data_IF_042328353906
#
_entry.id   IF_042328353906
#
_cell.length_a   1.000
_cell.length_b   1.000
_cell.length_c   1.000
_cell.angle_alpha   90.00
_cell.angle_beta   90.00
_cell.angle_gamma   90.00
#
_symmetry.space_group_name_H-M   'P 1'
#
loop_
_entity.id
_entity.type
_entity.pdbx_description
1 polymer ?
#
# COMPACT_ATOMS: atom_id res chain seq x y z
N UNK A 1 9.82 -34.77 -24.31
CA UNK A 1 10.42 -33.75 -23.60
C UNK A 1 9.60 -32.44 -24.17
N UNK A 2 8.62 -31.90 -22.94
CA UNK A 2 8.11 -30.77 -23.29
C UNK A 2 9.26 -29.82 -23.09
N UNK A 3 9.61 -28.73 -24.30
CA UNK A 3 10.86 -27.68 -23.72
C UNK A 3 10.48 -27.55 -22.98
N UNK A 4 11.28 -27.08 -22.27
CA UNK A 4 11.37 -25.97 -20.83
C UNK A 4 10.84 -24.86 -21.23
N UNK A 5 9.45 -24.11 -20.53
CA UNK A 5 9.10 -23.20 -20.77
C UNK A 5 10.53 -22.08 -20.52
N UNK A 6 11.24 -21.63 -21.81
CA UNK A 6 12.35 -20.16 -21.59
C UNK A 6 11.23 -19.28 -21.59
N UNK A 7 10.95 -18.54 -20.56
CA UNK A 7 10.45 -17.61 -20.44
C UNK A 7 11.50 -16.13 -20.11
N UNK A 8 12.14 -15.71 -21.25
CA UNK A 8 13.21 -14.85 -21.07
C UNK A 8 13.15 -13.40 -19.82
N UNK A 9 11.78 -13.55 -19.27
CA UNK A 9 11.58 -12.96 -17.76
C UNK A 9 12.33 -13.73 -16.50
N UNK A 10 12.27 -15.13 -16.85
CA UNK A 10 12.33 -15.74 -15.54
C UNK A 10 13.10 -15.32 -14.60
N UNK A 11 14.49 -15.38 -15.44
CA UNK A 11 16.12 -15.04 -14.96
C UNK A 11 15.68 -13.62 -14.13
N UNK A 12 15.45 -12.93 -15.29
CA UNK A 12 15.46 -11.10 -14.47
C UNK A 12 14.43 -11.26 -13.05
N UNK A 13 12.83 -11.74 -13.33
CA UNK A 13 12.40 -11.91 -12.07
C UNK A 13 13.23 -12.87 -11.05
N UNK A 14 13.63 -13.55 -11.19
CA UNK A 14 14.25 -14.15 -9.97
C UNK A 14 15.32 -13.61 -9.21
N UNK A 15 16.18 -12.74 -10.61
CA UNK A 15 16.97 -11.73 -9.84
C UNK A 15 16.69 -10.38 -9.06
N UNK A 16 15.43 -10.20 -8.79
CA UNK A 16 14.63 -9.02 -8.94
C UNK A 16 13.85 -9.32 -7.25
N UNK A 17 13.63 -10.69 -7.29
CA UNK A 17 13.52 -11.15 -5.92
C UNK A 17 14.18 -11.33 -4.92
N UNK A 18 15.83 -11.80 -5.42
CA UNK A 18 16.54 -12.17 -4.35
C UNK A 18 17.12 -10.63 -3.72
N UNK A 19 17.47 -9.75 -4.81
CA UNK A 19 17.88 -8.24 -4.35
C UNK A 19 16.39 -8.04 -3.15
N UNK A 20 15.44 -8.24 -3.98
CA UNK A 20 14.52 -7.29 -2.95
C UNK A 20 14.20 -8.23 -1.43
N UNK A 21 14.94 -9.60 -1.25
CA UNK A 21 14.96 -10.13 -0.09
C UNK A 21 16.13 -9.18 0.42
N UNK A 22 17.02 -9.17 0.02
CA UNK A 22 18.52 -8.76 0.18
C UNK A 22 18.21 -7.38 0.92
N UNK A 23 17.77 -6.74 0.52
CA UNK A 23 17.48 -5.40 0.30
C UNK A 23 16.46 -4.87 1.49
N UNK A 24 15.42 -5.67 1.76
CA UNK A 24 14.76 -5.88 2.81
C UNK A 24 15.28 -5.88 4.46
N UNK A 25 16.04 -6.95 4.49
CA UNK A 25 16.73 -7.54 5.36
C UNK A 25 15.73 -9.04 5.59
N UNK A 26 15.15 -9.91 4.80
CA UNK A 26 14.12 -10.69 5.09
C UNK A 26 14.72 -11.45 4.08
N UNK A 27 15.16 -13.07 4.19
CA UNK A 27 15.47 -13.90 3.31
C UNK A 27 14.17 -14.77 2.88
N UNK A 28 13.36 -14.87 3.77
CA UNK A 28 12.02 -15.64 3.87
C UNK A 28 11.06 -15.29 3.33
N UNK A 29 10.97 -14.06 3.45
CA UNK A 29 10.10 -12.69 2.24
C UNK A 29 9.57 -13.65 1.09
N UNK A 30 8.23 -14.04 0.97
CA UNK A 30 7.28 -14.26 -0.49
C UNK A 30 7.46 -13.32 -1.43
N UNK A 31 8.22 -13.39 -2.71
CA UNK A 31 7.92 -12.70 -3.95
C UNK A 31 7.39 -13.21 -5.27
N UNK A 32 5.94 -12.55 -5.06
CA UNK A 32 5.11 -12.93 -6.26
C UNK A 32 5.24 -12.26 -7.50
N UNK A 33 4.75 -12.27 -8.65
CA UNK A 33 4.35 -11.58 -9.56
C UNK A 33 2.91 -11.44 -10.46
N UNK A 34 1.88 -10.64 -10.14
CA UNK A 34 0.65 -10.34 -10.37
C UNK A 34 0.26 -9.77 -11.91
N UNK A 35 -0.45 -8.86 -12.51
CA UNK A 35 -1.50 -8.34 -12.86
C UNK A 35 -2.10 -7.28 -11.94
N UNK A 36 -2.50 -7.51 -10.73
CA UNK A 36 -3.06 -7.49 -9.81
C UNK A 36 -2.48 -6.43 -9.46
N UNK A 37 -2.88 -5.05 -8.66
CA UNK A 37 -2.22 -4.24 -8.11
C UNK A 37 -1.51 -4.84 -7.04
N UNK A 38 -0.39 -3.79 -7.45
CA UNK A 38 1.27 -4.28 -6.23
C UNK A 38 0.75 -4.11 -4.83
N UNK A 39 1.26 -5.09 -3.67
CA UNK A 39 1.01 -4.80 -2.50
C UNK A 39 2.17 -5.52 -1.56
N UNK A 40 2.20 -5.05 -0.49
CA UNK A 40 2.89 -5.79 0.56
C UNK A 40 2.31 -6.32 1.69
N UNK A 41 2.16 -7.46 2.58
CA UNK A 41 2.09 -7.99 3.40
C UNK A 41 2.76 -8.18 4.49
N UNK A 42 2.54 -9.08 5.41
CA UNK A 42 3.40 -9.68 6.49
C UNK A 42 4.41 -10.61 6.01
N UNK A 43 3.62 -11.47 4.93
CA UNK A 43 3.81 -12.77 4.77
C UNK A 43 4.81 -12.75 3.16
N UNK A 44 5.24 -11.56 2.47
CA UNK A 44 5.19 -11.17 1.02
C UNK A 44 5.06 -9.82 0.63
N UNK A 45 5.98 -9.87 -0.26
CA UNK A 45 5.11 -8.63 -1.74
C UNK A 45 4.90 -9.14 -3.04
N UNK A 46 3.70 -8.94 -3.28
CA UNK A 46 3.04 -9.01 -4.71
C UNK A 46 3.32 -7.80 -5.96
N UNK A 47 4.42 -8.16 -6.80
CA UNK A 47 5.07 -7.35 -7.79
C UNK A 47 4.53 -7.34 -9.27
N UNK A 48 4.44 -6.21 -9.42
CA UNK A 48 3.69 -6.05 -11.17
C UNK A 48 4.74 -6.77 -12.15
N UNK A 49 3.67 -7.99 -12.67
CA UNK A 49 3.66 -8.61 -13.89
C UNK A 49 4.54 -8.07 -15.05
N UNK A 50 6.44 -8.78 -15.28
CA UNK A 50 7.32 -8.78 -16.19
C UNK A 50 6.65 -9.50 -17.29
N UNK A 51 6.43 -9.15 -18.78
CA UNK A 51 5.59 -9.93 -19.70
C UNK A 51 7.12 -10.51 -20.37
N UNK A 52 6.78 -11.22 -21.19
CA UNK A 52 8.13 -12.08 -22.14
C UNK A 52 9.24 -10.68 -22.88
N UNK A 53 8.15 -9.83 -23.46
CA UNK A 53 8.70 -8.43 -23.83
C UNK A 53 9.96 -7.58 -22.84
N UNK A 54 9.69 -7.89 -21.80
CA UNK A 54 10.65 -7.08 -21.15
C UNK A 54 10.62 -5.69 -21.47
N UNK A 55 9.95 -5.12 -21.61
CA UNK A 55 10.14 -3.52 -21.94
C UNK A 55 10.62 -2.80 -20.98
N UNK A 56 11.60 -1.94 -21.34
CA UNK A 56 11.71 -0.73 -20.40
C UNK A 56 11.10 0.02 -19.19
N UNK A 57 9.49 -0.19 -19.67
CA UNK A 57 8.71 0.64 -18.55
C UNK A 57 8.48 -0.47 -17.26
N UNK A 58 8.17 -1.55 -18.41
CA UNK A 58 8.14 -3.00 -17.26
C UNK A 58 8.43 -3.34 -16.70
N UNK A 59 10.18 -3.25 -16.53
CA UNK A 59 11.41 -3.47 -16.13
C UNK A 59 11.52 -2.70 -14.60
N UNK A 60 11.16 -1.08 -15.28
CA UNK A 60 11.63 -0.04 -14.41
C UNK A 60 10.02 -0.35 -13.31
N UNK A 61 9.32 -0.49 -13.77
CA UNK A 61 8.49 -0.67 -12.76
C UNK A 61 8.17 -1.48 -11.84
N UNK A 62 8.41 -2.61 -12.39
CA UNK A 62 8.80 -3.60 -11.59
C UNK A 62 9.92 -3.63 -10.31
N UNK A 63 11.35 -3.12 -10.72
CA UNK A 63 11.91 -2.55 -10.05
C UNK A 63 11.77 -1.91 -9.00
N UNK A 64 11.50 -0.46 -9.24
CA UNK A 64 10.72 0.89 -8.46
C UNK A 64 9.95 0.19 -7.71
N UNK A 65 9.12 -0.69 -7.59
CA UNK A 65 8.31 -1.02 -6.68
C UNK A 65 8.75 -2.08 -5.65
N UNK A 66 9.71 -2.66 -6.28
CA UNK A 66 10.30 -4.15 -5.34
C UNK A 66 11.51 -2.91 -4.30
N UNK A 67 11.64 -1.92 -4.91
CA UNK A 67 12.84 -1.32 -4.07
C UNK A 67 12.16 -0.69 -2.87
N UNK A 68 10.68 0.17 -3.47
CA UNK A 68 10.13 1.19 -2.28
C UNK A 68 9.26 -0.12 -1.36
N UNK A 69 9.04 -1.05 -1.76
CA UNK A 69 8.41 -2.07 -0.65
C UNK A 69 9.59 -2.73 -0.04
N UNK A 70 10.79 -3.23 -0.87
CA UNK A 70 11.86 -3.55 0.21
C UNK A 70 12.57 -2.58 1.77
N UNK A 71 12.80 -1.09 0.75
CA UNK A 71 12.72 -0.11 1.63
C UNK A 71 11.82 -0.31 2.92
N UNK A 72 10.76 -0.10 2.48
CA UNK A 72 9.76 0.03 3.46
C UNK A 72 9.68 -1.06 4.50
N UNK A 73 9.49 -2.21 3.96
CA UNK A 73 9.88 -3.29 5.24
C UNK A 73 11.57 -3.23 5.86
N UNK A 74 12.17 -2.67 5.62
CA UNK A 74 13.60 -2.53 5.99
C UNK A 74 13.72 -1.43 6.97
N UNK A 75 12.79 -0.42 7.21
CA UNK A 75 13.14 0.52 7.76
C UNK A 75 11.97 1.08 8.40
N UNK A 76 10.54 0.36 8.17
CA UNK A 76 9.87 0.58 9.05
C UNK A 76 9.21 -0.23 10.11
N UNK A 77 9.56 -0.03 11.39
CA UNK A 77 8.84 -0.33 12.09
C UNK A 77 7.47 -0.36 12.86
N UNK A 78 6.58 -1.50 12.20
CA UNK A 78 5.46 -1.57 12.79
C UNK A 78 4.78 -1.35 13.93
N UNK A 79 5.78 -1.33 14.94
CA UNK A 79 5.16 -1.19 16.47
C UNK A 79 5.18 0.60 16.67
N UNK A 80 6.17 0.92 16.37
CA UNK A 80 6.09 2.91 15.86
C UNK A 80 5.01 3.24 15.13
N UNK A 81 4.99 2.42 13.90
CA UNK A 81 3.90 3.11 13.25
C UNK A 81 2.64 3.25 13.63
N UNK A 82 1.88 1.81 14.22
CA UNK A 82 1.52 1.45 14.79
C UNK A 82 0.81 2.88 16.13
N UNK A 83 2.15 3.05 17.40
CA UNK A 83 1.53 4.04 18.07
C UNK A 83 1.52 5.26 17.47
N UNK A 84 2.21 5.43 16.82
CA UNK A 84 2.06 7.06 16.45
C UNK A 84 0.39 7.59 15.43
N UNK A 85 -0.04 6.19 14.58
CA UNK A 85 -0.87 6.15 13.71
C UNK A 85 -2.08 7.52 14.49
N UNK A 86 -2.58 8.15 13.02
CA UNK A 86 -3.57 8.92 13.60
C UNK A 86 -4.67 8.43 13.52
N UNK A 87 -6.18 8.73 13.72
CA UNK A 87 -7.14 7.52 13.92
C UNK A 87 -8.12 8.30 13.33
N UNK A 88 -7.95 9.61 12.60
CA UNK A 88 -8.56 9.88 11.04
C UNK A 88 -8.26 9.19 9.83
N UNK A 89 -9.07 9.00 9.08
CA UNK A 89 -8.77 8.10 7.54
C UNK A 89 -7.55 9.26 6.91
N UNK A 90 -8.28 10.67 6.54
CA UNK A 90 -7.41 11.60 5.80
C UNK A 90 -5.71 12.06 6.48
N UNK A 91 -5.73 12.09 8.10
CA UNK A 91 -4.49 12.15 8.76
C UNK A 91 -3.74 11.00 8.69
N UNK A 92 -4.36 10.27 8.69
CA UNK A 92 -3.93 8.74 8.66
C UNK A 92 -2.92 8.22 7.17
N UNK A 93 -3.74 8.67 6.26
CA UNK A 93 -3.16 8.45 4.47
C UNK A 93 -2.05 9.60 4.52
N UNK A 94 -1.87 10.91 5.08
CA UNK A 94 -0.84 11.55 4.76
C UNK A 94 -0.01 11.07 5.72
N UNK A 95 -0.09 10.79 7.13
CA UNK A 95 0.87 10.06 7.92
C UNK A 95 1.88 8.68 7.19
N UNK A 96 0.87 7.88 6.15
CA UNK A 96 1.35 6.52 5.80
C UNK A 96 1.79 7.21 4.77
N UNK A 97 2.05 8.39 3.83
CA UNK A 97 2.74 8.34 2.75
C UNK A 97 3.90 9.31 3.24
N UNK A 98 4.12 10.27 4.21
CA UNK A 98 5.47 10.78 4.44
C UNK A 98 6.70 9.22 4.94
N UNK A 99 5.55 8.50 5.40
CA UNK A 99 6.62 7.57 6.40
C UNK A 99 7.17 6.73 5.34
N UNK A 100 6.25 5.82 4.29
CA UNK A 100 6.86 5.56 3.12
C UNK A 100 7.90 6.66 2.23
N UNK A 101 7.49 7.96 2.14
CA UNK A 101 8.37 8.73 1.75
C UNK A 101 10.13 9.01 2.34
N UNK A 102 9.76 8.47 3.68
CA UNK A 102 11.05 8.64 4.65
C UNK A 102 11.69 7.44 4.89
N UNK A 103 10.91 6.23 4.19
CA UNK A 103 11.77 4.71 4.44
C UNK A 103 12.74 4.58 3.04
N UNK A 104 12.34 5.37 2.20
CA UNK A 104 12.69 4.99 0.40
C UNK A 104 13.70 6.50 0.66
N UNK A 105 13.67 7.62 1.50
CA UNK A 105 14.64 8.41 1.33
C UNK A 105 15.73 7.98 2.18
N UNK A 106 15.47 7.45 3.17
CA UNK A 106 16.47 7.07 4.18
C UNK A 106 17.88 5.59 3.36
N UNK A 107 16.76 4.85 2.78
CA UNK A 107 17.36 3.87 1.67
C UNK A 107 18.21 4.30 0.80
N UNK A 108 17.46 5.28 0.02
CA UNK A 108 17.93 5.95 -1.13
C UNK A 108 19.63 6.61 -0.78
N UNK A 109 19.80 7.16 0.41
CA UNK A 109 20.66 7.17 0.56
C UNK A 109 22.02 6.57 0.81
N UNK A 110 22.00 5.15 0.67
CA UNK A 110 23.05 4.48 0.83
C UNK A 110 23.10 3.87 -0.79
N UNK A 111 21.85 4.02 -1.39
CA UNK A 111 21.33 3.02 -2.76
C UNK A 111 20.92 4.25 -3.82
N UNK A 112 21.99 4.67 -4.10
CA UNK A 112 21.49 5.76 -5.03
C UNK A 112 20.58 5.44 -6.21
N UNK A 113 21.22 4.00 -6.53
CA UNK A 113 20.43 3.36 -7.95
C UNK A 113 18.62 2.48 -7.98
N UNK A 114 18.75 2.25 -6.32
CA UNK A 114 16.97 2.49 -5.85
C UNK A 114 16.18 3.78 -6.47
N UNK A 115 16.93 4.88 -5.65
CA UNK A 115 16.31 5.96 -5.96
C UNK A 115 15.69 6.04 -7.16
N UNK A 116 16.80 5.70 -8.16
CA UNK A 116 16.30 6.23 -9.88
C UNK A 116 15.28 5.28 -10.15
N UNK A 117 15.18 3.97 -9.67
CA UNK A 117 13.89 3.10 -9.92
C UNK A 117 13.04 3.75 -9.62
N UNK A 118 12.94 3.97 -8.10
CA UNK A 118 11.36 4.54 -7.23
C UNK A 118 10.87 5.71 -8.08
N UNK A 119 11.83 6.46 -8.82
CA UNK A 119 11.49 7.84 -9.47
C UNK A 119 11.10 7.24 -10.72
N UNK A 120 11.18 6.51 -11.40
CA UNK A 120 10.43 5.83 -12.44
C UNK A 120 9.23 5.11 -11.69
N UNK A 121 9.09 4.43 -11.19
CA UNK A 121 7.60 3.63 -10.50
C UNK A 121 7.18 5.09 -10.35
N UNK A 122 7.59 6.63 -9.86
CA UNK A 122 6.75 7.51 -9.49
C UNK A 122 6.38 8.49 -10.65
N UNK A 123 7.08 8.69 -11.73
CA UNK A 123 6.87 8.86 -12.92
C UNK A 123 5.28 8.19 -13.53
N UNK A 124 5.07 6.64 -13.44
CA UNK A 124 5.05 5.83 -13.98
C UNK A 124 3.09 5.75 -13.42
N UNK A 125 3.22 5.55 -12.17
CA UNK A 125 1.74 5.80 -11.78
C UNK A 125 1.21 7.38 -11.23
N UNK A 126 2.16 8.37 -11.44
CA UNK A 126 2.00 9.87 -12.16
C UNK A 126 1.03 10.11 -13.04
N UNK A 127 1.43 9.67 -14.11
CA UNK A 127 1.36 9.58 -15.46
C UNK A 127 -0.38 8.57 -15.57
N UNK A 128 -0.09 7.54 -14.70
CA UNK A 128 -1.55 6.60 -15.05
C UNK A 128 -2.87 7.67 -14.60
N UNK A 129 -2.56 8.63 -13.18
CA UNK A 129 -3.15 8.92 -12.79
C UNK A 129 -3.69 10.41 -13.30
N UNK A 130 -3.47 10.65 -14.40
CA UNK A 130 -3.25 11.97 -14.90
C UNK A 130 -2.71 12.89 -14.53
N UNK A 131 -1.86 12.96 -12.98
CA UNK A 131 -1.56 13.86 -12.50
C UNK A 131 -0.92 14.91 -13.23
N UNK A 132 -0.08 15.14 -14.39
CA UNK A 132 0.29 16.14 -15.61
C UNK A 132 -0.46 17.31 -16.05
N UNK A 133 -1.81 17.25 -16.01
CA UNK A 133 -2.78 17.40 -16.36
C UNK A 133 -3.80 18.79 -15.28
N UNK A 134 -3.42 18.35 -14.06
CA UNK A 134 -4.41 18.55 -13.14
C UNK A 134 -4.02 19.97 -12.63
N UNK A 135 -4.81 21.13 -13.02
CA UNK A 135 -4.80 22.33 -12.51
C UNK A 135 -5.20 22.65 -11.18
N UNK A 136 -5.74 22.26 -10.31
CA UNK A 136 -6.87 22.49 -9.50
C UNK A 136 -6.11 21.70 -8.18
N UNK A 137 -5.59 21.91 -6.94
CA UNK A 137 -5.24 21.50 -5.28
C UNK A 137 -6.27 20.83 -5.54
N UNK A 138 -7.73 20.84 -5.50
CA UNK A 138 -8.90 19.93 -5.03
C UNK A 138 -8.81 18.69 -5.99
N UNK A 139 -7.98 18.38 -7.04
CA UNK A 139 -7.99 17.48 -7.64
C UNK A 139 -6.70 16.49 -7.13
N UNK A 140 -5.53 17.07 -6.68
CA UNK A 140 -4.71 16.67 -6.51
C UNK A 140 -4.75 16.12 -4.83
N UNK A 141 -4.69 14.86 -4.89
CA UNK A 141 -4.79 14.28 -3.41
C UNK A 141 -3.77 14.83 -2.74
N UNK A 142 -3.59 15.37 -1.18
CA UNK A 142 -3.10 16.24 -0.56
C UNK A 142 -2.03 14.95 0.43
N UNK A 143 -2.72 13.63 0.47
CA UNK A 143 -2.01 12.57 1.07
C UNK A 143 -0.17 12.39 -0.01
N UNK A 144 -0.51 12.51 -0.99
CA UNK A 144 0.12 11.92 -2.23
C UNK A 144 1.37 13.46 -2.33
N UNK A 145 0.45 14.08 -2.25
CA UNK A 145 1.69 15.73 -2.33
C UNK A 145 2.73 15.83 -1.45
N UNK A 146 2.16 15.52 0.06
CA UNK A 146 2.83 15.49 1.06
C UNK A 146 3.73 14.07 1.28
N UNK A 147 3.73 13.27 0.44
CA UNK A 147 4.71 12.18 0.86
C UNK A 147 5.70 12.68 -0.31
N UNK A 148 5.30 13.42 -1.51
CA UNK A 148 6.10 13.89 -2.50
C UNK A 148 7.50 15.43 -2.16
N UNK A 149 6.56 15.82 -1.12
CA UNK A 149 7.17 16.67 -0.91
C UNK A 149 8.31 16.61 -0.06
N UNK A 150 8.09 15.06 1.15
CA UNK A 150 8.76 14.93 2.20
C UNK A 150 10.24 14.21 1.20
N UNK A 151 9.49 13.55 0.29
CA UNK A 151 10.96 12.88 -0.63
C UNK A 151 11.85 13.36 -1.17
N UNK A 152 11.15 15.01 -2.05
CA UNK A 152 11.71 15.81 -2.40
C UNK A 152 12.59 16.51 -1.64
N UNK A 153 12.44 16.65 -0.37
CA UNK A 153 13.05 17.91 0.80
C UNK A 153 14.62 16.86 1.41
N UNK A 154 14.12 15.76 1.44
CA UNK A 154 14.99 14.47 2.13
C UNK A 154 15.98 14.52 1.17
N UNK A 155 15.88 13.85 -0.28
CA UNK A 155 16.73 13.51 -1.11
C UNK A 155 17.34 14.42 -2.00
N UNK A 156 16.87 15.82 -2.20
CA UNK A 156 17.63 16.95 -3.20
C UNK A 156 16.94 16.64 -4.02
N UNK A 157 16.39 15.28 -4.61
CA UNK A 157 16.32 14.77 -5.95
C UNK A 157 15.03 15.94 -6.53
N UNK A 158 14.95 16.15 -8.05
CA UNK A 158 13.92 16.62 -8.81
C UNK A 158 12.36 15.18 -8.86
N UNK A 159 11.65 15.86 -8.53
CA UNK A 159 10.77 14.85 -8.87
C UNK A 159 10.13 14.33 -10.57
N UNK A 160 9.48 12.97 -10.59
CA UNK A 160 9.23 13.55 -12.44
C UNK A 160 7.68 14.14 -12.66
N UNK A 161 7.93 15.00 -13.73
CA UNK A 161 7.13 16.26 -14.26
C UNK A 161 5.47 16.13 -13.97
N UNK A 162 4.83 15.06 -13.75
CA UNK A 162 3.50 14.54 -13.73
C UNK A 162 3.56 14.68 -11.69
N UNK A 163 4.04 14.19 -10.97
CA UNK A 163 4.32 14.02 -9.51
C UNK A 163 4.38 15.59 -9.05
N UNK A 164 5.56 16.07 -9.81
CA UNK A 164 5.92 17.82 -9.69
C UNK A 164 4.87 18.68 -9.87
N UNK A 165 3.66 18.26 -10.49
CA UNK A 165 2.90 18.93 -10.74
C UNK A 165 2.10 19.29 -9.08
N UNK A 166 1.92 18.02 -9.08
CA UNK A 166 0.85 17.42 -7.65
C UNK A 166 1.60 18.36 -6.42
N UNK A 167 2.87 18.26 -6.24
CA UNK A 167 3.25 18.69 -5.07
C UNK A 167 3.53 20.19 -4.69
N UNK A 168 3.77 20.87 -6.32
CA UNK A 168 3.80 22.33 -6.08
C UNK A 168 2.29 23.03 -6.54
N UNK A 169 1.52 22.19 -6.99
CA UNK A 169 -0.23 22.72 -6.13
C UNK A 169 -0.27 22.77 -4.52
N UNK A 170 0.32 21.73 -4.31
CA UNK A 170 0.26 22.19 -2.70
C UNK A 170 0.98 22.79 -2.04
N UNK A 171 2.10 23.14 -2.68
CA UNK A 171 3.50 23.58 -2.11
C UNK A 171 2.96 25.13 -1.29
N UNK A 172 2.98 25.81 -2.07
CA UNK A 172 2.72 27.40 -1.26
C UNK A 172 1.90 26.74 0.05
N UNK A 173 0.62 26.37 0.32
CA UNK A 173 0.07 25.53 1.25
C UNK A 173 0.88 25.22 2.12
N UNK A 174 1.50 24.28 2.03
CA UNK A 174 2.37 23.22 2.73
C UNK A 174 3.73 24.29 3.43
N UNK A 175 4.01 25.12 2.72
CA UNK A 175 5.34 25.88 2.88
C UNK A 175 4.80 27.00 3.97
N UNK A 176 3.54 27.73 3.60
CA UNK A 176 3.05 28.21 4.75
C UNK A 176 2.44 28.08 5.57
N UNK A 177 2.12 27.00 5.68
CA UNK A 177 1.21 26.23 6.74
C UNK A 177 2.39 25.17 7.80
N UNK A 178 3.18 24.64 7.64
CA UNK A 178 3.90 23.43 8.26
C UNK A 178 5.76 23.80 8.03
N UNK A 179 5.91 24.78 7.09
CA UNK A 179 7.46 24.90 6.92
C UNK A 179 8.50 25.70 7.66
N UNK A 180 8.42 25.70 9.07
CA UNK A 180 8.86 25.92 10.11
C UNK A 180 9.36 23.99 10.45
N UNK A 181 8.61 23.48 11.03
CA UNK A 181 8.63 21.85 10.70
C UNK A 181 9.18 21.28 9.62
N UNK A 182 8.92 21.40 8.76
CA UNK A 182 9.93 20.85 8.06
C UNK A 182 11.20 21.40 7.68
N UNK A 183 12.12 22.33 8.51
CA UNK A 183 13.27 22.84 8.66
C UNK A 183 14.15 21.85 9.38
N UNK A 184 13.39 20.98 10.31
CA UNK A 184 13.88 20.02 11.14
C UNK A 184 14.20 18.43 10.23
N UNK A 185 13.38 17.93 8.65
CA UNK A 185 13.32 16.77 8.52
C UNK A 185 14.59 16.29 8.91
N UNK A 186 15.81 16.60 7.64
CA UNK A 186 17.02 15.82 7.66
C UNK A 186 17.31 15.11 9.14
N UNK A 187 17.18 15.83 10.14
CA UNK A 187 17.79 15.25 11.65
C UNK A 187 16.65 14.67 12.07
N UNK A 188 15.50 14.11 11.72
CA UNK A 188 14.59 13.06 12.27
C UNK A 188 14.42 11.83 11.12
N UNK A 189 14.81 11.84 10.32
CA UNK A 189 14.44 10.81 8.94
C UNK A 189 15.28 9.67 9.33
N UNK A 190 16.15 9.57 9.92
CA UNK A 190 16.73 8.22 10.47
C UNK A 190 16.15 7.87 11.77
N UNK A 191 15.59 8.28 12.43
CA UNK A 191 14.64 8.45 13.72
C UNK A 191 12.89 7.30 13.42
N UNK A 192 12.68 6.78 13.02
CA UNK A 192 11.28 6.68 13.45
C UNK A 192 10.46 7.58 13.90
N UNK A 193 10.72 7.39 15.44
CA UNK A 193 9.83 7.76 16.28
C UNK A 193 9.65 9.95 16.16
N UNK A 194 10.90 10.02 16.12
CA UNK A 194 11.35 11.46 15.72
C UNK A 194 10.65 11.83 14.52
N UNK A 195 10.82 11.10 13.36
CA UNK A 195 9.67 11.51 12.14
C UNK A 195 8.66 11.07 12.31
N UNK A 196 7.92 10.23 13.20
CA UNK A 196 6.57 10.05 13.51
C UNK A 196 5.83 11.50 14.62
N UNK A 197 6.84 12.18 15.42
CA UNK A 197 6.14 13.27 16.12
C UNK A 197 6.26 14.26 14.61
N UNK A 198 6.86 14.32 13.53
CA UNK A 198 7.22 15.32 13.27
C UNK A 198 6.09 15.02 12.18
N UNK A 199 5.93 14.51 11.29
CA UNK A 199 5.02 13.75 10.67
C UNK A 199 3.75 14.27 11.29
N UNK A 200 2.88 14.11 12.85
CA UNK A 200 2.12 14.37 13.52
C UNK A 200 1.77 16.00 13.88
N UNK A 201 3.07 16.23 13.71
CA UNK A 201 3.02 18.03 13.81
C UNK A 201 2.17 18.80 12.81
N UNK A 202 3.05 18.28 11.27
CA UNK A 202 2.60 18.40 9.91
C UNK A 202 1.19 18.59 9.72
N UNK A 203 0.68 16.80 10.28
CA UNK A 203 -0.90 17.23 9.94
C UNK A 203 -1.55 17.85 10.88
N UNK A 204 -0.78 18.56 12.08
CA UNK A 204 -1.58 19.63 13.04
C UNK A 204 -1.68 20.79 11.91
N UNK A 205 -0.45 21.20 11.65
CA UNK A 205 0.03 22.98 11.12
C UNK A 205 -0.89 22.79 9.53
N UNK A 206 -1.19 21.78 8.71
CA UNK A 206 -2.20 21.58 7.66
C UNK A 206 -3.70 21.63 8.11
N UNK A 207 -3.74 21.74 9.46
CA UNK A 207 -5.37 21.65 9.84
C UNK A 207 -6.09 20.40 10.55
N UNK A 208 -5.77 19.39 10.16
CA UNK A 208 -5.99 17.86 10.52
C UNK A 208 -5.88 17.47 12.22
N UNK A 209 -5.39 18.43 12.82
CA UNK A 209 -4.63 18.05 14.31
C UNK A 209 -5.84 17.39 14.99
N UNK A 210 -7.32 17.67 14.45
CA UNK A 210 -8.43 16.86 15.39
C UNK A 210 -8.60 15.12 14.96
N UNK A 211 -8.01 14.99 13.77
CA UNK A 211 -7.78 13.41 13.33
C UNK A 211 -6.73 12.63 14.03
N UNK A 212 -6.33 13.49 14.78
CA UNK A 212 -4.69 12.66 15.53
C UNK A 212 -4.65 11.79 15.99
N UNK A 213 -6.09 12.06 17.22
CA UNK A 213 -6.32 10.88 18.16
C UNK A 213 -5.20 11.80 19.17
N UNK A 214 -5.51 10.89 20.41
CA UNK A 214 -4.51 11.21 21.63
C UNK A 214 -2.85 11.19 21.51
N UNK A 215 -2.45 12.28 22.26
CA UNK A 215 -0.82 12.14 21.89
C UNK A 215 -0.01 10.61 22.59
N UNK A 216 0.46 9.99 21.60
CA UNK A 216 1.28 8.66 22.08
C UNK A 216 2.06 8.60 23.36
N UNK A 217 2.62 9.71 23.22
CA UNK A 217 3.87 10.33 24.34
C UNK A 217 3.50 10.90 25.77
N UNK A 218 2.16 11.12 25.97
CA UNK A 218 1.51 12.09 27.26
C UNK A 218 1.72 10.47 27.77
N UNK A 219 2.41 10.86 29.16
CA UNK A 219 2.53 9.97 30.64
C UNK A 219 1.05 10.04 30.94
N UNK A 220 0.63 9.05 30.58
CA UNK A 220 -0.83 8.45 31.76
C UNK A 220 -0.70 8.63 33.03
N UNK A 221 -0.08 9.95 33.73
CA UNK A 221 -0.69 10.29 35.16
C UNK A 221 -2.09 10.27 35.25
N UNK A 222 -2.66 9.28 35.27
CA UNK A 222 -3.74 8.61 36.42
C UNK A 222 -4.72 8.16 35.22
N UNK A 223 -4.31 6.09 35.58
CA UNK A 223 -5.24 5.41 35.32
C UNK A 223 -5.41 4.47 37.11
N UNK A 224 -6.20 5.29 37.55
CA UNK A 224 -6.65 4.67 38.99
C UNK A 224 -7.83 3.53 38.75
N UNK A 225 -7.67 2.59 38.67
CA UNK A 225 -8.41 1.76 38.81
C UNK A 225 -9.94 1.17 37.83
N UNK A 226 -9.77 0.68 37.02
CA UNK A 226 -11.23 -0.24 36.38
C UNK A 226 -10.99 -1.82 37.18
N UNK A 227 -11.24 -1.73 38.21
CA UNK A 227 -11.74 -3.07 39.07
C UNK A 227 -12.46 -3.81 38.04
N UNK A 228 -12.04 -5.21 38.13
CA UNK A 228 -12.63 -6.28 37.11
C UNK A 228 -14.20 -6.53 37.92
N UNK A 229 -15.00 -6.19 37.58
CA UNK A 229 -16.48 -6.50 37.64
C UNK A 229 -17.00 -7.47 36.91
N UNK A 230 -16.57 -8.79 37.28
CA UNK A 230 -17.22 -10.21 37.24
C UNK A 230 -18.62 -10.08 37.17
N UNK A 231 -19.12 -9.76 35.86
CA UNK A 231 -20.53 -10.47 36.14
C UNK A 231 -20.80 -11.60 35.75
N UNK A 232 -20.96 -12.14 36.80
CA UNK A 232 -20.86 -13.84 37.14
C UNK A 232 -22.35 -14.15 36.25
N UNK A 233 -23.20 -14.56 35.34
CA UNK A 233 -24.32 -15.17 34.76
C UNK A 233 -24.83 -16.30 35.22
N UNK A 234 -25.47 -16.84 35.98
CA UNK A 234 -26.17 -18.30 36.58
C UNK A 234 -26.96 -18.54 35.39
N UNK A 235 -26.61 -20.32 35.37
CA UNK A 235 -27.43 -20.95 34.66
C UNK A 235 -28.67 -20.85 35.01
N UNK A 236 -29.85 -21.85 33.65
CA UNK A 236 -30.57 -22.42 34.06
C UNK A 236 -30.84 -23.56 32.60
N UNK A 237 -30.72 -24.66 33.62
CA UNK A 237 -31.20 -25.65 32.45
C UNK A 237 -32.78 -26.40 32.91
N UNK A 238 -33.28 -26.96 31.39
CA UNK A 238 -34.45 -28.12 31.61
C UNK A 238 -35.72 -27.39 31.02
N UNK A 239 -36.25 -27.98 30.32
CA UNK A 239 -36.46 -29.61 29.92
C UNK A 239 -37.53 -30.19 28.59
N UNK A 240 -37.26 -31.02 27.66
CA UNK A 240 -37.97 -31.65 27.09
C UNK A 240 -39.24 -31.64 26.61
N UNK A 241 -39.46 -31.90 25.22
CA UNK A 241 -39.89 -32.80 24.59
C UNK A 241 -41.55 -32.63 24.47
N UNK A 242 -42.54 -32.79 23.62
CA UNK A 242 -43.57 -32.88 22.95
C UNK A 242 -44.33 -32.61 21.50
N UNK A 243 -43.95 -33.61 20.55
CA UNK A 243 -45.10 -33.82 19.31
C UNK A 243 -46.49 -33.14 18.43
N UNK A 244 -46.38 -33.40 17.47
CA UNK A 244 -47.51 -33.72 17.08
C UNK A 244 -48.03 -32.32 15.99
N UNK A 245 -47.49 -32.23 14.72
CA UNK A 245 -48.26 -33.05 13.63
C UNK A 245 -49.85 -32.08 13.06
N UNK A 246 -50.26 -31.63 12.22
CA UNK A 246 -49.64 -32.18 10.49
C UNK A 246 -50.33 -31.05 9.59
N UNK A 247 -49.67 -30.64 8.53
CA UNK A 247 -51.03 -31.64 7.28
C UNK A 247 -49.98 -31.30 5.66
N UNK A 248 -49.72 -32.37 5.39
CA UNK A 248 -49.89 -32.95 3.61
C UNK A 248 -48.96 -32.39 2.30
N UNK A 249 -49.25 -33.53 1.43
CA UNK A 249 -49.01 -33.59 0.32
C UNK A 249 -47.47 -33.54 -0.28
N UNK A 250 -46.72 -34.37 0.05
CA UNK A 250 -45.96 -35.02 -1.28
C UNK A 250 -46.32 -35.35 -2.63
N UNK A 251 -45.61 -36.08 -3.58
CA UNK A 251 -44.13 -36.43 -4.06
C UNK A 251 -44.40 -35.88 -6.06
N UNK A 252 -43.69 -35.90 -6.22
CA UNK A 252 -42.95 -37.03 -7.75
C UNK A 252 -42.78 -35.95 -8.98
N UNK A 253 -41.39 -36.34 -9.83
CA UNK A 253 -40.36 -36.70 -10.20
C UNK A 253 -39.67 -36.77 -11.55
N UNK A 254 -38.81 -37.36 -11.25
CA UNK A 254 -37.98 -37.79 -12.16
C UNK A 254 -38.14 -36.54 -13.58
N UNK A 255 -36.88 -36.37 -14.40
CA UNK A 255 -35.95 -37.28 -14.74
C UNK A 255 -34.79 -36.48 -15.46
N UNK A 256 -33.64 -37.02 -15.97
CA UNK A 256 -32.24 -36.73 -16.61
C UNK A 256 -32.72 -36.16 -18.25
N UNK A 257 -31.97 -35.74 -19.14
CA UNK A 257 -30.94 -36.08 -20.49
C UNK A 257 -32.15 -36.31 -21.44
N UNK A 258 -32.16 -34.97 -22.29
CA UNK A 258 -31.70 -35.01 -23.90
C UNK A 258 -30.72 -34.04 -25.09
N UNK A 259 -30.34 -34.38 -25.46
CA UNK A 259 -29.60 -34.05 -26.59
C UNK A 259 -29.96 -32.71 -27.20
N UNK A 260 -28.96 -31.84 -27.91
CA UNK A 260 -29.16 -31.39 -29.32
C UNK A 260 -27.57 -31.21 -29.67
N UNK A 261 -27.35 -31.53 -30.93
CA UNK A 261 -26.00 -31.54 -31.74
C UNK A 261 -26.88 -31.01 -33.09
N UNK A 262 -26.23 -29.90 -33.46
CA UNK A 262 -26.94 -29.39 -34.77
C UNK A 262 -25.28 -28.74 -35.15
N UNK A 263 -24.88 -29.19 -36.48
CA UNK A 263 -23.82 -28.98 -37.14
C UNK A 263 -23.86 -27.12 -37.91
N UNK A 264 -22.99 -26.80 -37.73
CA UNK A 264 -23.24 -25.50 -38.54
C UNK A 264 -22.01 -26.03 -39.78
N UNK A 265 -22.14 -26.22 -40.65
CA UNK A 265 -21.98 -26.49 -42.62
C UNK A 265 -22.24 -25.52 -43.03
N UNK A 266 -21.36 -23.96 -43.26
CA UNK A 266 -21.47 -23.44 -44.55
C UNK A 266 -20.52 -23.15 -45.15
N UNK A 267 -20.35 -24.05 -46.47
CA UNK A 267 -19.57 -23.98 -47.75
C UNK A 267 -18.65 -23.25 -47.66
N UNK A 268 -16.86 -23.23 -48.14
CA UNK A 268 -16.75 -22.67 -49.16
C UNK A 268 -16.86 -22.44 -50.45
N UNK A 269 -17.02 -21.61 -51.02
CA UNK A 269 -16.93 -21.04 -52.62
C UNK A 269 -15.69 -20.46 -53.11
N UNK A 270 -14.99 -20.45 -54.44
CA UNK A 270 -13.67 -19.95 -54.25
C UNK A 270 -14.32 -19.38 -55.90
N UNK A 271 -13.96 -18.54 -56.21
CA UNK A 271 -13.93 -18.38 -57.70
C UNK A 271 -13.79 -16.71 -58.21
#
# INVERSE_FOLDING_TARGET
MSKPNDNPADPFKKALADATRTMADDPDMAVTYSVDPAGMNKEGMRLPQVSRRMTRDEVMLARGTADAFALKRRYHNEKVGAKYAPTGALAREIFDQMETARCVAVGARTMPGAATNIDAKIAHEAERKGYGQITNAAEAPLPVAAGYLVRHLATGRPLPKAAANVMDLWREVMDAQAGGTLGSLDEVLADQSAFARLARQMIADLGYGDQLGDDPDRQDDENPGTDDQDEDNPEEQGSDDAESEESEASPEQSQEDQQDDSQAQVTMEDS
#
